data_IF_623670108003
#
_entry.id   IF_623670108003
#
_cell.length_a   1.000
_cell.length_b   1.000
_cell.length_c   1.000
_cell.angle_alpha   90.00
_cell.angle_beta   90.00
_cell.angle_gamma   90.00
#
_symmetry.space_group_name_H-M   'P 1'
#
loop_
_entity.id
_entity.type
_entity.pdbx_description
1 polymer ?
#
# COMPACT_ATOMS: atom_id res chain seq x y z
N UNK A 1 3.01 25.66 -5.05
CA UNK A 1 4.28 25.32 -4.21
C UNK A 1 5.53 25.53 -4.90
N UNK A 2 6.51 25.32 -4.15
CA UNK A 2 7.72 26.14 -4.29
C UNK A 2 9.08 25.01 -4.67
N UNK A 3 9.33 24.73 -6.16
CA UNK A 3 10.02 23.95 -6.61
C UNK A 3 11.23 23.79 -5.92
N UNK A 4 12.16 24.29 -5.09
CA UNK A 4 12.81 24.09 -4.14
C UNK A 4 12.73 23.22 -2.96
N UNK A 5 11.65 23.38 -2.35
CA UNK A 5 10.80 22.90 -1.63
C UNK A 5 10.84 21.13 -1.98
N UNK A 6 9.84 21.29 -2.97
CA UNK A 6 9.59 19.91 -4.00
C UNK A 6 11.22 19.23 -4.16
N UNK A 7 11.95 19.98 -4.28
CA UNK A 7 13.42 18.69 -4.50
C UNK A 7 13.69 18.24 -3.20
N UNK A 8 14.00 19.10 -2.42
CA UNK A 8 14.36 19.09 -1.09
C UNK A 8 13.60 17.85 -0.37
N UNK A 9 12.06 17.89 -0.25
CA UNK A 9 11.21 16.66 -0.15
C UNK A 9 11.78 15.65 -0.30
N UNK A 10 11.50 15.67 -2.07
CA UNK A 10 11.45 14.42 -2.45
C UNK A 10 13.09 13.77 -2.99
N UNK A 11 13.98 14.65 -2.57
CA UNK A 11 15.46 14.08 -2.31
C UNK A 11 15.53 13.47 -0.95
N UNK A 12 15.13 13.86 0.05
CA UNK A 12 14.84 13.18 1.51
C UNK A 12 14.23 11.82 1.20
N UNK A 13 13.20 12.20 0.76
CA UNK A 13 12.37 10.46 1.16
C UNK A 13 13.24 9.69 0.06
N UNK A 14 13.86 9.85 -1.24
CA UNK A 14 14.34 9.13 -2.03
C UNK A 14 15.57 8.83 -1.21
N UNK A 15 16.30 9.52 -0.53
CA UNK A 15 17.42 9.13 0.61
C UNK A 15 17.26 8.09 1.31
N UNK A 16 16.07 7.77 1.72
CA UNK A 16 15.91 6.57 2.89
C UNK A 16 15.66 5.16 2.18
N UNK A 17 15.27 5.64 0.62
CA UNK A 17 15.61 3.87 -0.21
C UNK A 17 14.20 3.38 0.19
N UNK A 18 14.23 2.25 -0.54
CA UNK A 18 13.18 1.32 -0.49
C UNK A 18 13.33 0.94 0.67
N UNK A 19 11.78 0.52 1.21
CA UNK A 19 11.69 0.30 3.09
C UNK A 19 10.55 -0.44 3.50
N UNK A 20 10.20 -0.84 4.62
CA UNK A 20 9.09 -1.63 4.88
C UNK A 20 7.57 -0.19 4.46
N UNK A 21 8.48 1.07 4.59
CA UNK A 21 6.86 1.63 4.04
C UNK A 21 7.26 2.97 3.32
N UNK A 22 8.06 2.46 1.89
CA UNK A 22 8.61 3.22 0.74
C UNK A 22 9.11 2.17 -0.72
N UNK A 23 8.30 2.38 -1.35
CA UNK A 23 8.78 1.77 -2.23
C UNK A 23 9.14 2.31 -3.91
N UNK A 24 10.00 2.60 -4.77
CA UNK A 24 10.23 3.17 -6.14
C UNK A 24 9.61 2.69 -7.22
N UNK A 25 8.79 3.25 -8.13
CA UNK A 25 8.70 2.70 -9.40
C UNK A 25 8.85 3.39 -10.24
N UNK A 26 9.74 2.87 -11.42
CA UNK A 26 10.17 3.57 -12.30
C UNK A 26 8.91 4.79 -13.39
N UNK A 27 7.96 3.25 -13.64
CA UNK A 27 7.21 3.71 -14.63
C UNK A 27 5.93 2.26 -13.81
N UNK A 28 4.27 3.18 -14.59
CA UNK A 28 3.61 2.14 -14.16
C UNK A 28 3.04 1.60 -14.97
N UNK A 29 3.19 0.13 -15.79
CA UNK A 29 2.61 -0.65 -16.95
C UNK A 29 1.37 -0.66 -16.65
N UNK A 30 1.49 -1.60 -15.37
CA UNK A 30 0.22 -2.94 -15.07
C UNK A 30 -0.81 -2.17 -13.91
N UNK A 31 -1.78 -1.87 -13.99
CA UNK A 31 -2.52 -1.79 -12.48
C UNK A 31 -3.03 -2.76 -11.52
N UNK A 32 -2.30 -4.14 -11.97
CA UNK A 32 -2.20 -5.27 -10.91
C UNK A 32 -1.12 -5.16 -9.98
N UNK A 33 -0.02 -5.25 -10.81
CA UNK A 33 1.38 -5.32 -10.03
C UNK A 33 1.08 -3.53 -9.06
N UNK A 34 0.56 -2.75 -9.09
CA UNK A 34 0.42 -1.67 -8.39
C UNK A 34 -0.50 -2.19 -7.57
N UNK A 35 -1.67 -3.03 -7.71
CA UNK A 35 -2.81 -2.90 -6.78
C UNK A 35 -2.14 -4.28 -5.80
N UNK A 36 -0.96 -5.20 -6.09
CA UNK A 36 -0.18 -5.91 -5.22
C UNK A 36 0.18 -4.90 -3.96
N UNK A 37 0.90 -4.21 -4.39
CA UNK A 37 1.68 -2.63 -3.40
C UNK A 37 0.98 -2.04 -2.38
N UNK A 38 -0.45 -1.92 -2.85
CA UNK A 38 -1.51 -1.08 -2.12
C UNK A 38 -2.01 -2.19 -0.92
N UNK A 39 -2.21 -3.53 -1.75
CA UNK A 39 -2.46 -4.77 -0.81
C UNK A 39 -1.36 -4.80 0.19
N UNK A 40 -0.11 -4.49 -0.09
CA UNK A 40 0.87 -5.12 0.88
C UNK A 40 0.75 -4.00 1.61
N UNK A 41 1.23 -2.76 1.07
CA UNK A 41 1.34 -1.70 2.44
C UNK A 41 0.27 -1.46 2.73
N UNK A 42 -1.08 -1.71 2.52
CA UNK A 42 -2.04 -1.34 3.40
C UNK A 42 -2.44 -2.93 4.44
N UNK A 43 -2.12 -3.46 4.60
CA UNK A 43 -2.39 -5.03 5.12
C UNK A 43 -0.92 -4.62 6.07
N UNK A 44 0.12 -3.53 5.71
CA UNK A 44 1.05 -3.60 6.89
C UNK A 44 0.97 -2.29 7.45
N UNK A 45 1.74 -1.09 7.60
CA UNK A 45 1.93 -0.30 8.53
C UNK A 45 1.81 1.04 7.35
N UNK A 46 1.28 0.82 6.25
CA UNK A 46 0.48 1.67 5.06
C UNK A 46 2.27 1.96 4.70
N UNK A 47 1.77 3.25 3.81
CA UNK A 47 3.63 3.64 3.44
C UNK A 47 3.27 4.66 2.21
N UNK A 48 4.31 4.76 1.04
CA UNK A 48 4.22 5.25 -0.54
C UNK A 48 5.11 4.76 -1.41
N UNK A 49 4.19 5.17 -2.55
CA UNK A 49 5.06 5.13 -3.64
C UNK A 49 5.73 6.05 -4.11
N UNK A 50 7.09 5.85 -4.75
CA UNK A 50 7.25 7.49 -5.40
C UNK A 50 7.44 6.86 -7.01
N UNK A 51 7.13 7.22 -7.94
CA UNK A 51 6.66 6.70 -9.23
C UNK A 51 7.30 7.40 -9.93
N UNK A 52 8.47 7.36 -10.69
CA UNK A 52 9.14 8.14 -11.73
C UNK A 52 10.70 8.41 -10.97
N UNK A 53 10.89 7.28 -10.27
CA UNK A 53 12.22 6.83 -9.51
C UNK A 53 12.35 5.74 -9.64
N UNK A 54 13.70 5.25 -10.04
CA UNK A 54 14.53 4.39 -10.31
C UNK A 54 14.87 3.44 -9.19
N UNK A 55 15.82 2.16 -9.47
CA UNK A 55 16.02 1.85 -8.09
C UNK A 55 17.11 2.16 -7.26
N UNK A 56 17.90 2.93 -7.96
CA UNK A 56 19.01 3.52 -7.58
C UNK A 56 18.60 4.59 -7.25
N UNK A 57 17.53 5.49 -7.10
CA UNK A 57 17.31 6.60 -6.93
C UNK A 57 17.32 7.79 -7.96
N UNK A 58 17.52 7.27 -8.93
CA UNK A 58 17.84 8.55 -9.84
C UNK A 58 16.10 8.63 -10.17
N UNK A 59 15.98 10.25 -10.19
CA UNK A 59 14.53 10.59 -10.72
C UNK A 59 14.85 10.51 -12.81
N UNK A 60 13.73 9.72 -12.86
CA UNK A 60 13.23 9.78 -14.41
C UNK A 60 12.22 10.74 -15.04
N UNK A 61 10.91 10.91 -14.20
CA UNK A 61 10.01 11.46 -14.38
C UNK A 61 8.73 10.04 -15.00
N UNK A 62 7.58 10.84 -15.22
CA UNK A 62 6.87 9.96 -15.62
C UNK A 62 5.71 11.19 -16.22
N UNK A 63 4.29 10.36 -16.89
CA UNK A 63 3.69 11.00 -17.52
C UNK A 63 2.42 11.17 -16.58
N UNK A 64 2.02 12.43 -15.49
CA UNK A 64 1.33 12.37 -14.61
C UNK A 64 -0.20 11.67 -14.61
N UNK A 65 -0.33 12.28 -15.73
CA UNK A 65 -1.93 11.69 -16.21
C UNK A 65 -2.37 10.14 -16.05
N UNK A 66 -1.45 9.93 -16.70
CA UNK A 66 -1.56 8.16 -17.30
C UNK A 66 -1.04 7.31 -16.01
N UNK A 67 -0.42 7.98 -15.12
CA UNK A 67 0.12 7.05 -13.74
C UNK A 67 -1.14 7.40 -13.00
N UNK A 68 -1.50 8.72 -13.02
CA UNK A 68 -2.58 8.93 -11.87
C UNK A 68 -3.24 8.15 -12.40
N UNK A 69 -3.86 7.81 -13.19
CA UNK A 69 -5.34 7.27 -13.91
C UNK A 69 -5.23 5.60 -13.11
N UNK A 70 -4.00 4.96 -13.67
CA UNK A 70 -3.74 3.69 -12.89
C UNK A 70 -3.68 3.37 -12.06
N UNK A 71 -2.92 3.96 -11.16
CA UNK A 71 -2.90 3.74 -9.44
C UNK A 71 -4.34 3.92 -8.85
N UNK A 72 -5.44 4.86 -9.61
CA UNK A 72 -6.78 4.98 -9.26
C UNK A 72 -7.41 3.86 -9.63
N UNK A 73 -7.56 3.27 -10.87
CA UNK A 73 -7.82 2.36 -11.09
C UNK A 73 -7.25 1.12 -9.99
N UNK A 74 -6.39 0.54 -10.09
CA UNK A 74 -5.77 -0.14 -9.25
C UNK A 74 -6.36 -0.50 -7.84
N UNK A 75 -6.66 0.67 -6.99
CA UNK A 75 -6.88 0.98 -5.79
C UNK A 75 -8.63 0.75 -5.80
N UNK A 76 -9.51 1.21 -6.71
CA UNK A 76 -10.87 0.61 -7.26
C UNK A 76 -11.35 -0.26 -8.00
N UNK A 77 -10.91 -1.02 -8.69
CA UNK A 77 -10.88 -1.49 -9.44
C UNK A 77 -10.51 -3.01 -9.43
N UNK A 78 -9.18 -3.43 -8.58
CA UNK A 78 -8.43 -4.58 -8.59
C UNK A 78 -8.06 -4.83 -6.68
N UNK A 79 -8.60 -3.90 -5.81
CA UNK A 79 -8.24 -4.13 -4.45
C UNK A 79 -9.97 -4.61 -3.84
N UNK A 80 -9.73 -5.20 -2.64
CA UNK A 80 -11.10 -5.14 -1.98
C UNK A 80 -10.47 -5.40 -1.01
N UNK A 81 -11.16 -4.53 0.49
CA UNK A 81 -11.92 -3.33 -0.47
C UNK A 81 -11.24 -2.16 -1.04
N UNK A 82 -11.85 -1.36 -1.50
CA UNK A 82 -11.06 0.00 -1.74
C UNK A 82 -10.31 0.38 -1.08
N UNK A 83 -9.12 0.59 -1.64
CA UNK A 83 -7.96 1.58 -0.93
C UNK A 83 -7.57 2.87 -1.21
N UNK A 84 -8.07 4.02 -0.42
CA UNK A 84 -7.92 5.34 -0.50
C UNK A 84 -6.57 5.69 -0.96
N UNK A 85 -6.34 6.36 -1.86
CA UNK A 85 -4.71 6.29 -2.09
C UNK A 85 -4.69 7.76 -2.48
N UNK A 86 -3.98 8.81 -1.79
CA UNK A 86 -3.80 10.10 -2.19
C UNK A 86 -2.56 10.35 -3.14
N UNK A 87 -2.51 10.49 -3.79
CA UNK A 87 -1.45 11.23 -4.80
C UNK A 87 -0.89 12.43 -5.15
N UNK A 88 -0.18 12.94 -4.90
CA UNK A 88 0.58 13.85 -5.04
C UNK A 88 1.73 13.94 -5.99
N UNK A 89 1.41 14.76 -7.11
CA UNK A 89 2.99 15.43 -8.49
C UNK A 89 3.81 16.86 -7.57
N UNK A 90 4.76 16.21 -7.64
CA UNK A 90 6.19 16.83 -7.13
C UNK A 90 6.51 16.83 -8.96
N UNK A 91 7.46 18.40 -9.21
CA UNK A 91 7.68 18.45 -10.57
C UNK A 91 9.80 19.20 -9.86
N UNK A 92 10.60 18.18 -10.52
CA UNK A 92 11.75 18.27 -9.85
C UNK A 92 12.80 18.72 -11.47
N UNK A 93 13.20 19.52 -11.55
CA UNK A 93 14.38 19.63 -12.28
C UNK A 93 13.42 19.36 -14.09
N UNK A 94 12.32 19.86 -14.02
CA UNK A 94 11.80 19.47 -15.44
C UNK A 94 11.05 18.02 -15.75
N UNK A 95 10.84 17.28 -14.29
CA UNK A 95 10.78 15.89 -14.36
C UNK A 95 9.73 15.87 -13.70
N UNK A 96 8.26 15.52 -13.56
CA UNK A 96 7.40 15.11 -12.80
C UNK A 96 7.46 13.46 -11.55
N UNK A 97 7.22 13.39 -10.95
CA UNK A 97 7.38 12.26 -9.55
C UNK A 97 5.91 12.47 -8.96
N UNK A 98 5.10 11.47 -9.35
CA UNK A 98 4.47 10.78 -8.15
C UNK A 98 4.51 10.55 -6.78
N UNK A 99 4.29 11.34 -5.78
CA UNK A 99 3.97 10.63 -4.55
C UNK A 99 3.08 9.67 -3.90
N UNK A 100 2.38 8.62 -3.82
CA UNK A 100 0.90 8.33 -3.76
C UNK A 100 1.23 7.66 -2.09
N UNK A 101 0.17 8.32 -1.43
CA UNK A 101 0.59 7.99 0.07
C UNK A 101 -0.67 6.45 0.03
N UNK A 102 -0.27 5.37 0.99
CA UNK A 102 -1.25 4.60 1.17
C UNK A 102 -1.58 4.23 2.36
N UNK A 103 -2.99 4.68 3.00
CA UNK A 103 -3.11 4.35 4.61
C UNK A 103 -3.03 2.64 4.80
N UNK A 104 -2.61 2.36 6.09
CA UNK A 104 -3.16 1.36 6.63
C UNK A 104 -4.18 0.89 7.06
N UNK A 105 -4.88 0.06 6.47
CA UNK A 105 -5.94 -0.53 6.72
C UNK A 105 -6.60 -0.80 8.01
N UNK A 106 -7.90 -0.42 8.18
CA UNK A 106 -8.21 -0.75 9.78
C UNK A 106 -9.04 -1.70 9.31
N UNK A 107 -8.99 -2.49 7.87
CA UNK A 107 -9.80 -4.03 8.14
C UNK A 107 -9.18 -4.83 7.15
N UNK A 108 -8.75 -5.61 7.64
CA UNK A 108 -7.56 -6.59 7.03
C UNK A 108 -7.85 -8.29 6.82
N UNK A 109 -8.17 -8.48 5.47
CA UNK A 109 -6.49 -8.14 4.47
C UNK A 109 -7.59 -7.67 3.30
N UNK A 110 -6.87 -6.71 2.71
CA UNK A 110 -7.13 -5.61 1.11
C UNK A 110 -6.53 -7.00 0.25
N UNK A 111 -7.42 -7.28 -0.01
CA UNK A 111 -7.20 -8.61 -1.71
C UNK A 111 -6.93 -7.56 -2.38
N UNK A 112 -6.78 -7.98 -3.84
CA UNK A 112 -6.57 -7.92 -5.15
C UNK A 112 -6.96 -9.26 -6.04
N UNK A 113 -7.36 -8.86 -6.96
CA UNK A 113 -7.79 -9.80 -8.36
C UNK A 113 -6.50 -10.22 -8.91
N UNK A 114 -6.24 -11.42 -9.06
CA UNK A 114 -5.25 -11.26 -9.97
C UNK A 114 -5.79 -11.38 -11.64
N UNK A 115 -4.60 -12.31 -12.42
CA UNK A 115 -5.51 -12.35 -13.82
C UNK A 115 -6.45 -13.51 -14.06
N UNK A 116 -6.88 -14.87 -13.01
CA UNK A 116 -8.11 -15.22 -12.92
C UNK A 116 -9.01 -15.19 -12.08
N UNK A 117 -9.16 -13.77 -11.43
CA UNK A 117 -9.98 -13.68 -11.20
C UNK A 117 -10.07 -13.86 -9.40
N UNK A 118 -8.99 -14.49 -8.96
CA UNK A 118 -8.54 -15.36 -7.52
C UNK A 118 -8.54 -14.15 -6.75
N UNK A 119 -8.80 -13.85 -5.26
CA UNK A 119 -8.79 -12.22 -4.85
C UNK A 119 -7.37 -13.03 -4.15
N UNK A 120 -6.34 -12.33 -3.90
CA UNK A 120 -5.08 -12.80 -2.98
C UNK A 120 -4.76 -11.60 -2.18
N UNK A 121 -4.26 -12.04 -0.94
CA UNK A 121 -3.89 -10.60 -0.27
C UNK A 121 -2.17 -10.81 -0.14
N UNK A 122 -1.62 -9.70 0.12
CA UNK A 122 -0.30 -9.12 0.34
C UNK A 122 0.41 -8.81 1.55
N UNK A 123 1.16 -8.79 1.98
CA UNK A 123 2.14 -8.26 3.19
C UNK A 123 3.42 -7.32 2.52
N UNK A 124 4.20 -6.51 3.24
CA UNK A 124 5.01 -5.83 2.78
C UNK A 124 6.33 -6.24 4.30
N UNK A 125 7.06 -6.73 3.85
CA UNK A 125 8.07 -7.51 4.25
C UNK A 125 9.40 -6.84 3.97
N UNK A 126 10.59 -5.41 4.69
CA UNK A 126 11.17 -5.16 4.58
C UNK A 126 11.08 -4.76 3.28
N UNK A 127 11.67 -4.70 1.74
CA UNK A 127 11.56 -3.94 1.03
C UNK A 127 10.31 -4.63 -0.24
N UNK A 128 9.80 -5.31 0.12
CA UNK A 128 9.32 -6.92 -0.76
C UNK A 128 7.45 -7.14 -0.47
N UNK A 129 7.07 -7.41 -1.15
CA UNK A 129 5.73 -7.62 -1.26
C UNK A 129 5.46 -9.11 -1.48
N UNK A 130 4.81 -9.70 -0.46
CA UNK A 130 5.36 -10.91 -0.21
C UNK A 130 3.63 -11.59 -0.06
N UNK A 131 3.03 -12.46 -0.95
CA UNK A 131 1.73 -13.18 -0.83
C UNK A 131 1.57 -13.83 1.29
N UNK A 132 0.84 -13.07 1.49
CA UNK A 132 0.46 -13.46 2.71
C UNK A 132 0.21 -14.92 3.46
N UNK A 133 0.53 -15.23 4.11
CA UNK A 133 0.62 -17.02 4.66
C UNK A 133 -0.44 -16.84 5.49
N UNK A 134 -0.50 -18.10 5.43
CA UNK A 134 -2.03 -18.75 6.39
C UNK A 134 -1.82 -18.10 7.80
N UNK A 135 -0.44 -17.81 8.29
CA UNK A 135 -0.95 -17.22 9.45
C UNK A 135 -1.58 -16.17 9.92
N UNK A 136 -0.59 -15.12 8.21
CA UNK A 136 -1.20 -13.57 8.37
C UNK A 136 -2.77 -13.50 7.94
N UNK A 137 -3.20 -14.89 7.36
CA UNK A 137 -4.82 -15.07 7.26
C UNK A 137 -5.18 -14.91 8.87
N UNK A 138 -4.84 -16.24 9.68
CA UNK A 138 -5.54 -16.25 10.59
C UNK A 138 -5.35 -15.53 11.51
N UNK A 139 -4.84 -14.57 11.82
CA UNK A 139 -4.13 -13.43 12.50
C UNK A 139 -5.24 -12.16 12.18
N UNK A 140 -6.02 -12.29 11.03
CA UNK A 140 -6.67 -10.94 10.54
C UNK A 140 -7.79 -11.52 11.16
N UNK A 141 -7.99 -12.73 10.11
CA UNK A 141 -9.66 -13.62 10.34
C UNK A 141 -9.85 -13.25 12.21
N UNK A 142 -8.50 -13.57 13.28
CA UNK A 142 -9.04 -13.92 14.75
C UNK A 142 -9.21 -11.91 14.95
N UNK A 143 -8.45 -11.10 14.95
CA UNK A 143 -8.86 -10.11 14.84
C UNK A 143 -10.12 -9.92 14.88
N UNK A 144 -10.63 -10.00 13.61
CA UNK A 144 -12.11 -9.27 13.00
C UNK A 144 -13.06 -9.97 13.82
N UNK A 145 -13.00 -11.16 13.87
CA UNK A 145 -14.04 -11.46 15.13
C UNK A 145 -13.75 -11.09 16.47
N UNK A 146 -12.82 -11.17 17.25
CA UNK A 146 -12.21 -10.65 18.27
C UNK A 146 -13.49 -9.16 18.36
N UNK A 147 -12.83 -7.99 17.41
CA UNK A 147 -13.38 -7.03 17.13
C UNK A 147 -15.36 -6.93 17.39
N UNK A 148 -15.39 -7.79 16.44
CA UNK A 148 -17.33 -8.48 16.35
C UNK A 148 -17.92 -8.55 17.20
N UNK A 149 -16.98 -9.86 18.26
CA UNK A 149 -17.15 -9.80 19.78
C UNK A 149 -17.46 -8.75 20.52
N UNK A 150 -16.10 -7.90 20.78
CA UNK A 150 -16.56 -6.62 21.93
C UNK A 150 -17.57 -6.32 21.60
N UNK A 151 -18.09 -5.99 19.89
CA UNK A 151 -19.39 -5.29 19.74
C UNK A 151 -20.36 -6.12 20.53
N UNK A 152 -20.30 -7.21 20.49
CA UNK A 152 -21.35 -8.03 21.13
C UNK A 152 -21.31 -8.33 22.40
N UNK A 153 -20.11 -8.62 22.78
CA UNK A 153 -20.23 -9.14 24.17
C UNK A 153 -19.46 -8.25 24.90
N UNK A 154 -19.24 -6.96 25.37
CA UNK A 154 -17.93 -6.26 25.39
C UNK A 154 -17.56 -6.88 27.36
N UNK A 155 -18.75 -7.44 27.94
CA UNK A 155 -18.48 -7.96 29.50
C UNK A 155 -18.15 -9.30 29.39
N UNK A 156 -17.92 -9.64 28.25
CA UNK A 156 -17.20 -11.24 28.51
C UNK A 156 -16.06 -11.55 28.61
N UNK A 157 -15.51 -11.62 28.75
CA UNK A 157 -14.10 -11.20 28.55
C UNK A 157 -13.39 -12.17 28.83
N UNK A 158 -13.80 -12.83 28.60
CA UNK A 158 -12.91 -13.52 28.36
C UNK A 158 -12.65 -13.92 28.49
N UNK A 159 -12.78 -14.41 28.67
CA UNK A 159 -12.57 -15.07 28.76
C UNK A 159 -11.84 -15.57 28.04
N UNK A 160 -11.67 -15.61 28.31
CA UNK A 160 -11.40 -16.45 27.63
C UNK A 160 -11.31 -16.87 26.74
N UNK A 161 -11.02 -17.21 27.37
CA UNK A 161 -10.60 -17.99 26.62
C UNK A 161 -10.23 -17.91 26.16
N UNK A 162 -10.01 -18.44 25.97
CA UNK A 162 -9.78 -18.44 25.35
C UNK A 162 -9.90 -18.24 24.86
N UNK A 163 -9.55 -18.78 24.78
CA UNK A 163 -8.76 -19.14 24.41
C UNK A 163 -8.09 -19.42 23.62
N UNK A 164 -8.53 -19.18 23.96
CA UNK A 164 -8.03 -19.96 23.39
C UNK A 164 -7.47 -19.97 22.95
N UNK A 165 -7.07 -19.81 23.16
CA UNK A 165 -6.85 -20.22 23.16
C UNK A 165 -6.21 -20.31 22.78
#
# INVERSE_FOLDING_TARGET
MRPNSDKVYLQQLISEGEHQQQDFKFEISDARKIARSLSAFSNTDGGRLLIGVKDNGRIAGVRSEEEIYMIEAAAKLYCRPNVEVGVQTYEVDGKTVLVAEIPKAEQKPVQVQDETGKYLAYVRIADENILATPVHLAVWRQKNSAQGTLVKYTCLLYTSPSPRD
#
